data_IF_725777909648
#
_entry.id   IF_725777909648
#
_cell.length_a   1.000
_cell.length_b   1.000
_cell.length_c   1.000
_cell.angle_alpha   90.00
_cell.angle_beta   90.00
_cell.angle_gamma   90.00
#
_symmetry.space_group_name_H-M   'P 1'
#
loop_
_entity.id
_entity.type
_entity.pdbx_description
1 polymer ?
#
# COMPACT_ATOMS: atom_id res chain seq x y z
N UNK A 1 -0.42 17.03 30.93
CA UNK A 1 -1.79 16.02 30.49
C UNK A 1 -2.44 16.53 31.59
N UNK A 2 -3.88 16.84 31.04
CA UNK A 2 -4.95 17.65 31.91
C UNK A 2 -5.46 16.30 32.37
N UNK A 3 -6.06 16.39 32.93
CA UNK A 3 -6.80 15.25 33.98
C UNK A 3 -8.14 14.95 33.32
N UNK A 4 -8.37 15.34 32.08
CA UNK A 4 -9.98 15.40 31.27
C UNK A 4 -9.52 14.87 30.11
N UNK A 5 -8.26 13.98 29.74
CA UNK A 5 -7.86 13.36 28.89
C UNK A 5 -7.80 12.09 28.89
N UNK A 6 -8.37 11.38 30.23
CA UNK A 6 -7.76 10.29 30.92
C UNK A 6 -9.44 9.56 30.86
N UNK A 7 -10.16 10.06 30.81
CA UNK A 7 -11.83 9.97 31.36
C UNK A 7 -12.04 8.71 30.68
N UNK A 8 -11.83 8.26 29.43
CA UNK A 8 -11.59 6.43 28.59
C UNK A 8 -10.95 5.72 28.99
N UNK A 9 -9.71 6.09 30.55
CA UNK A 9 -9.72 4.43 30.96
C UNK A 9 -10.48 4.43 32.00
N UNK A 10 -11.62 4.99 31.93
CA UNK A 10 -12.98 4.19 33.25
C UNK A 10 -13.12 3.25 32.37
N UNK A 11 -13.62 3.23 30.73
CA UNK A 11 -13.89 2.47 29.83
C UNK A 11 -13.09 1.11 30.60
N UNK A 12 -11.62 0.83 30.45
CA UNK A 12 -10.66 -0.04 30.46
C UNK A 12 -10.53 -0.69 31.81
N UNK A 13 -10.85 0.28 32.56
CA UNK A 13 -11.40 -0.36 34.62
C UNK A 13 -12.77 -0.92 34.55
N UNK A 14 -13.62 -0.57 33.66
CA UNK A 14 -14.78 -1.24 33.33
C UNK A 14 -14.40 -2.75 32.80
N UNK A 15 -13.35 -2.88 32.10
CA UNK A 15 -13.44 -4.05 31.11
C UNK A 15 -12.16 -5.02 31.77
N UNK A 16 -11.78 -4.65 32.92
CA UNK A 16 -11.31 -5.21 34.12
C UNK A 16 -9.66 -5.16 34.32
N UNK A 17 -9.33 -3.90 33.47
CA UNK A 17 -7.85 -3.51 33.63
C UNK A 17 -7.66 -2.41 34.32
N UNK A 18 -6.01 -2.44 34.46
CA UNK A 18 -5.65 -0.82 35.07
C UNK A 18 -5.48 0.26 34.74
N UNK A 19 -5.72 1.03 34.85
CA UNK A 19 -5.08 3.05 33.92
C UNK A 19 -3.88 2.39 33.76
N UNK A 20 -3.01 1.58 34.34
CA UNK A 20 -1.54 1.38 33.95
C UNK A 20 -1.47 0.51 32.33
N UNK A 21 -2.22 -0.71 32.40
CA UNK A 21 -2.20 -1.29 31.75
C UNK A 21 -3.22 -0.53 30.16
N UNK A 22 -4.10 0.13 30.58
CA UNK A 22 -4.15 1.13 29.82
C UNK A 22 -3.86 1.92 28.85
N UNK A 23 -3.00 2.81 30.13
CA UNK A 23 -2.17 3.94 29.06
C UNK A 23 -1.04 2.92 27.98
N UNK A 24 -0.61 1.99 28.43
CA UNK A 24 0.57 1.23 28.05
C UNK A 24 0.21 0.44 27.17
N UNK A 25 -1.62 -0.17 26.86
CA UNK A 25 -2.28 -0.68 25.64
C UNK A 25 -1.95 0.94 24.50
N UNK A 26 -2.66 1.78 24.90
CA UNK A 26 -2.76 2.73 23.89
C UNK A 26 -1.27 3.51 23.61
N UNK A 27 -0.37 3.30 24.31
CA UNK A 27 1.00 3.52 23.85
C UNK A 27 1.47 2.53 22.88
N UNK A 28 1.19 1.47 22.92
CA UNK A 28 1.60 0.30 21.92
C UNK A 28 0.90 0.56 20.39
N UNK A 29 -0.23 0.77 20.86
CA UNK A 29 -1.12 0.83 19.54
C UNK A 29 -0.60 2.03 18.81
N UNK A 30 -0.17 3.01 19.25
CA UNK A 30 0.31 4.62 18.78
C UNK A 30 1.37 4.09 18.28
N UNK A 31 2.48 3.40 18.62
CA UNK A 31 4.01 2.81 17.91
C UNK A 31 3.16 2.15 17.07
N UNK A 32 2.57 0.84 17.39
CA UNK A 32 1.93 0.12 16.04
C UNK A 32 1.87 0.88 14.87
N UNK A 33 0.71 2.01 15.34
CA UNK A 33 0.34 2.95 13.79
C UNK A 33 1.14 3.46 13.13
N UNK A 34 2.06 4.16 13.93
CA UNK A 34 3.75 5.10 13.76
C UNK A 34 4.33 3.54 12.73
N UNK A 35 4.71 3.27 13.38
CA UNK A 35 6.01 2.53 12.66
C UNK A 35 5.33 1.66 11.32
N UNK A 36 3.88 1.20 11.79
CA UNK A 36 3.47 0.60 10.16
C UNK A 36 3.64 1.83 8.81
N UNK A 37 3.01 2.92 9.44
CA UNK A 37 2.88 3.52 8.51
C UNK A 37 3.88 4.67 7.76
N UNK A 38 4.91 4.07 8.79
CA UNK A 38 6.29 4.56 7.72
C UNK A 38 7.41 4.16 7.34
N UNK A 39 7.36 2.54 7.88
CA UNK A 39 7.67 1.65 7.05
C UNK A 39 6.89 1.23 5.85
N UNK A 40 5.82 1.36 5.60
CA UNK A 40 4.91 1.10 4.65
C UNK A 40 5.41 2.02 3.40
N UNK A 41 5.34 3.87 4.02
CA UNK A 41 5.96 4.80 3.19
C UNK A 41 7.10 4.92 2.77
N UNK A 42 8.26 4.62 3.36
CA UNK A 42 9.11 4.31 3.30
C UNK A 42 9.22 3.16 1.92
N UNK A 43 8.99 2.35 2.06
CA UNK A 43 9.70 0.98 1.00
C UNK A 43 8.23 1.25 -0.30
N UNK A 44 7.44 2.15 -0.53
CA UNK A 44 6.76 2.79 -1.62
C UNK A 44 7.02 3.87 -2.47
N UNK A 45 7.95 4.92 -0.74
CA UNK A 45 8.80 5.67 -1.87
C UNK A 45 9.87 5.54 -2.29
N UNK A 46 10.37 4.88 -1.79
CA UNK A 46 11.80 3.85 -2.12
C UNK A 46 11.71 3.50 -3.96
N UNK A 47 10.47 2.52 -3.31
CA UNK A 47 10.27 2.04 -5.20
C UNK A 47 9.94 3.05 -6.12
N UNK A 48 9.34 4.37 -5.87
CA UNK A 48 8.96 5.10 -6.74
C UNK A 48 10.18 5.94 -6.97
N UNK A 49 10.86 6.20 -6.61
CA UNK A 49 12.75 7.02 -6.61
C UNK A 49 13.25 6.05 -7.30
N UNK A 50 13.35 4.47 -6.94
CA UNK A 50 14.03 4.02 -8.39
C UNK A 50 14.00 4.11 -10.00
N UNK A 51 12.25 4.00 -9.56
CA UNK A 51 11.39 3.84 -10.78
C UNK A 51 12.10 5.40 -11.67
N UNK A 52 11.74 6.69 -11.16
CA UNK A 52 12.11 7.87 -11.25
C UNK A 52 14.04 8.21 -11.95
N UNK A 53 14.48 7.31 -11.32
CA UNK A 53 15.64 7.38 -11.38
C UNK A 53 16.24 6.40 -12.67
N UNK A 54 15.41 5.62 -12.77
CA UNK A 54 15.58 4.70 -14.24
C UNK A 54 14.16 4.44 -15.60
N UNK A 55 13.28 5.29 -14.95
CA UNK A 55 12.49 5.28 -16.12
C UNK A 55 11.91 6.81 -16.54
N UNK A 56 11.90 7.17 -17.73
CA UNK A 56 10.89 8.58 -18.18
C UNK A 56 9.14 8.49 -17.73
N UNK A 57 9.34 8.95 -16.06
CA UNK A 57 7.92 9.23 -15.70
C UNK A 57 7.30 10.04 -14.63
N UNK A 58 6.33 9.76 -13.95
CA UNK A 58 6.02 11.03 -12.52
C UNK A 58 4.67 9.70 -12.29
N UNK A 59 4.12 10.62 -10.76
CA UNK A 59 2.62 10.05 -10.21
C UNK A 59 2.18 11.34 -11.29
N UNK A 60 0.81 10.53 -11.55
CA UNK A 60 -0.26 11.52 -12.31
C UNK A 60 -1.76 11.48 -11.36
N UNK A 61 -2.37 11.79 -12.03
CA UNK A 61 -4.00 11.70 -12.00
C UNK A 61 -5.18 11.60 -12.93
N UNK A 62 -5.46 10.77 -12.48
CA UNK A 62 -6.39 9.89 -13.95
C UNK A 62 -7.66 10.53 -13.49
N UNK A 63 -8.97 11.33 -14.35
CA UNK A 63 -10.31 11.15 -14.35
C UNK A 63 -10.78 9.73 -13.43
N UNK A 64 -11.53 9.71 -12.33
CA UNK A 64 -12.54 8.77 -12.30
C UNK A 64 -14.00 8.77 -13.37
N UNK A 65 -14.07 7.68 -14.78
CA UNK A 65 -15.12 7.93 -15.28
C UNK A 65 -16.13 7.24 -15.02
N UNK A 66 -15.78 6.24 -13.77
CA UNK A 66 -16.89 5.20 -13.16
C UNK A 66 -17.63 4.86 -12.17
N UNK A 67 -17.17 6.10 -11.34
CA UNK A 67 -18.10 6.28 -9.96
C UNK A 67 -17.80 7.99 -9.62
N UNK A 68 -18.51 8.81 -8.93
CA UNK A 68 -18.88 9.99 -8.55
C UNK A 68 -17.79 10.11 -7.80
N UNK A 69 -17.10 9.22 -6.63
CA UNK A 69 -16.09 9.30 -5.64
C UNK A 69 -15.32 7.97 -5.85
N UNK A 70 -13.84 8.54 -5.49
CA UNK A 70 -13.28 9.36 -5.50
C UNK A 70 -13.39 10.19 -7.10
N UNK A 71 -13.10 11.65 -7.00
CA UNK A 71 -13.21 12.26 -8.46
C UNK A 71 -11.77 11.98 -9.07
N UNK A 72 -10.96 11.72 -8.95
CA UNK A 72 -9.57 11.25 -9.72
C UNK A 72 -8.84 10.03 -8.68
N UNK A 73 -8.04 9.49 -9.45
CA UNK A 73 -7.23 8.55 -8.95
C UNK A 73 -6.00 8.70 -9.00
N UNK A 74 -5.18 8.75 -8.18
CA UNK A 74 -3.54 8.72 -8.21
C UNK A 74 -3.12 7.38 -8.70
N UNK A 75 -1.91 7.86 -9.62
CA UNK A 75 -1.12 6.75 -9.59
C UNK A 75 0.40 7.19 -9.26
N UNK A 76 1.02 5.87 -8.73
CA UNK A 76 2.02 6.27 -7.81
C UNK A 76 3.46 6.73 -8.59
N UNK A 77 3.09 5.57 -10.12
CA UNK A 77 3.98 6.14 -10.71
C UNK A 77 3.87 5.61 -12.55
N UNK A 78 3.53 6.73 -13.38
CA UNK A 78 3.26 6.31 -14.82
C UNK A 78 4.47 6.27 -15.78
N UNK A 79 5.08 4.80 -15.94
CA UNK A 79 6.24 5.25 -16.79
C UNK A 79 5.60 5.11 -18.59
N UNK A 80 6.15 6.48 -18.96
CA UNK A 80 5.54 6.44 -20.34
C UNK A 80 6.00 6.06 -21.67
N UNK A 81 7.24 5.53 -21.41
CA UNK A 81 8.15 4.65 -22.56
C UNK A 81 7.01 3.51 -22.56
N UNK A 82 6.60 2.63 -21.46
CA UNK A 82 6.38 1.46 -21.93
C UNK A 82 4.64 1.42 -21.48
N UNK A 83 4.47 2.95 -21.55
CA UNK A 83 2.86 3.38 -21.01
C UNK A 83 2.17 2.35 -19.83
N UNK A 84 3.03 2.01 -18.73
CA UNK A 84 2.73 1.66 -17.38
C UNK A 84 2.63 2.34 -16.18
N UNK A 85 1.06 2.05 -16.08
CA UNK A 85 0.38 2.39 -14.46
C UNK A 85 0.59 2.29 -13.57
N UNK A 86 1.61 2.05 -13.00
CA UNK A 86 2.25 1.56 -11.72
C UNK A 86 1.00 1.95 -10.14
N UNK A 87 0.81 0.94 -9.21
CA UNK A 87 0.07 1.33 -8.18
C UNK A 87 1.33 0.25 -6.94
N UNK A 88 1.70 1.14 -6.35
CA UNK A 88 2.70 0.54 -5.52
C UNK A 88 2.53 0.28 -4.19
N UNK A 89 2.45 -0.92 -3.37
CA UNK A 89 1.93 -1.39 -2.11
C UNK A 89 2.85 -2.15 -1.15
N UNK A 90 3.56 -1.57 0.00
CA UNK A 90 4.38 -2.59 0.71
C UNK A 90 3.10 -3.13 1.29
N UNK A 91 2.22 -3.31 1.79
CA UNK A 91 1.20 -4.45 2.10
C UNK A 91 -0.16 -3.40 2.14
N UNK A 92 -1.36 -4.35 1.87
CA UNK A 92 -3.06 -3.98 1.87
C UNK A 92 -3.17 -4.79 2.71
N UNK A 93 -4.06 -4.59 3.86
CA UNK A 93 -3.89 -5.13 4.88
C UNK A 93 -6.38 -5.27 4.91
N UNK A 94 -6.48 -4.52 3.82
CA UNK A 94 -7.94 -3.98 3.70
C UNK A 94 -8.83 -5.29 4.20
N UNK A 95 -9.87 -4.90 4.81
CA UNK A 95 -10.65 -6.52 5.18
C UNK A 95 -12.30 -6.01 4.34
N UNK A 96 -12.51 -4.45 4.18
CA UNK A 96 -13.22 -4.05 3.49
C UNK A 96 -13.70 -4.47 1.96
N UNK A 97 -14.54 -4.90 1.28
CA UNK A 97 -15.34 -5.62 0.00
C UNK A 97 -15.31 -3.77 -0.81
N UNK A 98 -15.85 -3.01 0.00
CA UNK A 98 -15.89 -1.49 -0.94
C UNK A 98 -14.28 -1.14 -1.55
N UNK A 99 -13.33 -1.48 -0.73
CA UNK A 99 -12.19 -1.87 -1.43
C UNK A 99 -12.02 -2.72 -3.02
N UNK A 100 -12.32 -3.75 -3.01
CA UNK A 100 -12.33 -4.04 -4.20
C UNK A 100 -13.09 -3.49 -5.49
N UNK A 101 -14.17 -2.80 -4.96
CA UNK A 101 -14.78 -2.18 -5.80
C UNK A 101 -14.10 -0.59 -6.69
N UNK A 102 -13.21 0.03 -5.38
CA UNK A 102 -12.57 1.13 -5.82
C UNK A 102 -12.04 0.52 -6.64
N UNK A 103 -10.34 -0.55 -6.20
CA UNK A 103 -9.48 -0.86 -7.45
C UNK A 103 -10.26 -0.78 -8.40
N UNK A 104 -11.11 -1.99 -8.54
CA UNK A 104 -11.50 -2.19 -9.98
C UNK A 104 -11.89 -0.78 -10.54
N UNK A 105 -12.87 -0.61 -10.33
CA UNK A 105 -12.76 1.26 -10.65
C UNK A 105 -11.59 1.89 -11.53
N UNK A 106 -10.56 1.81 -10.25
CA UNK A 106 -9.19 2.79 -10.86
C UNK A 106 -8.91 1.98 -12.06
N UNK A 107 -8.57 0.15 -11.79
CA UNK A 107 -8.29 0.06 -13.47
C UNK A 107 -8.94 -0.25 -14.36
N UNK A 108 -10.31 -0.03 -14.33
CA UNK A 108 -10.81 0.12 -15.57
C UNK A 108 -10.70 2.25 -16.34
N UNK A 109 -10.31 2.78 -15.22
CA UNK A 109 -10.08 3.87 -15.62
C UNK A 109 -9.00 4.01 -16.35
N UNK A 110 -7.76 3.28 -15.65
CA UNK A 110 -6.23 3.35 -16.30
C UNK A 110 -6.21 2.46 -17.85
N UNK A 111 -7.23 1.16 -17.90
CA UNK A 111 -7.42 0.73 -18.87
C UNK A 111 -8.25 1.77 -20.09
N UNK A 112 -9.34 2.35 -19.49
CA UNK A 112 -9.72 3.34 -20.75
C UNK A 112 -9.05 4.38 -20.85
N UNK A 113 -7.71 5.08 -20.27
CA UNK A 113 -7.03 5.86 -20.57
C UNK A 113 -5.54 4.90 -21.63
N UNK A 114 -6.28 3.91 -22.03
CA UNK A 114 -4.93 3.23 -22.78
C UNK A 114 -3.31 2.98 -21.83
N UNK A 115 -3.76 2.80 -20.75
CA UNK A 115 -2.67 2.28 -20.25
C UNK A 115 -2.31 1.21 -19.48
N UNK A 116 -1.43 0.64 -19.22
CA UNK A 116 -1.26 -1.03 -18.85
C UNK A 116 -1.16 -0.62 -17.23
N UNK A 117 -2.34 -1.79 -16.62
CA UNK A 117 -2.05 -0.98 -14.48
C UNK A 117 -1.46 -2.19 -14.54
N UNK A 118 -0.40 -2.00 -13.27
CA UNK A 118 0.77 -2.57 -12.95
C UNK A 118 0.60 -2.64 -11.13
N UNK A 119 0.04 -3.62 -10.63
CA UNK A 119 0.37 -3.55 -9.12
C UNK A 119 1.85 -4.22 -8.65
N UNK A 120 2.99 -3.46 -8.08
CA UNK A 120 3.51 -4.09 -6.67
C UNK A 120 3.50 -3.81 -5.85
N UNK A 121 3.12 -5.27 -5.06
CA UNK A 121 2.67 -5.53 -3.44
C UNK A 121 3.76 -6.08 -2.90
N UNK A 122 4.49 -6.06 -2.08
CA UNK A 122 5.83 -6.14 -1.53
C UNK A 122 5.91 -7.58 -0.15
N UNK A 123 4.46 -7.23 -0.10
CA UNK A 123 3.95 -8.20 0.62
C UNK A 123 2.76 -8.58 1.39
N UNK A 124 2.68 -10.07 1.39
CA UNK A 124 0.77 -10.45 1.74
C UNK A 124 0.14 -10.00 3.00
N UNK A 125 -1.15 -9.66 3.31
CA UNK A 125 -1.34 -9.44 4.68
C UNK A 125 -1.84 -10.70 5.58
N UNK A 126 -1.55 -10.93 6.61
CA UNK A 126 -1.55 -11.90 7.51
C UNK A 126 -2.93 -12.25 7.72
N UNK A 127 -3.97 -11.41 7.93
CA UNK A 127 -5.67 -12.14 7.93
C UNK A 127 -6.02 -12.53 6.84
N UNK A 128 -6.69 -13.68 7.09
CA UNK A 128 -7.77 -14.40 6.01
C UNK A 128 -8.57 -13.68 5.49
N UNK A 129 -9.06 -12.81 5.40
CA UNK A 129 -10.20 -11.86 4.98
C UNK A 129 -9.34 -11.01 4.06
N UNK A 130 -7.95 -10.47 4.70
CA UNK A 130 -7.51 -9.54 4.17
C UNK A 130 -6.42 -10.42 2.75
N UNK A 131 -6.43 -11.47 2.65
CA UNK A 131 -5.38 -12.28 2.16
C UNK A 131 -6.47 -12.59 0.86
N UNK A 132 -7.86 -12.85 1.13
CA UNK A 132 -9.45 -13.18 0.07
C UNK A 132 -9.62 -12.19 -1.06
N UNK A 133 -8.92 -10.55 0.30
CA UNK A 133 -9.62 -9.37 -0.86
C UNK A 133 -8.36 -9.50 -1.66
N UNK A 134 -7.23 -9.43 -1.30
CA UNK A 134 -5.81 -8.93 -1.89
C UNK A 134 -5.90 -10.24 -2.87
N UNK A 135 -6.01 -11.36 -2.85
CA UNK A 135 -5.74 -12.17 -4.15
C UNK A 135 -7.18 -11.80 -5.37
N UNK A 136 -8.25 -11.15 -4.79
CA UNK A 136 -9.48 -10.88 -5.73
C UNK A 136 -8.87 -9.83 -6.52
N UNK A 137 -8.28 -9.05 -5.24
CA UNK A 137 -7.79 -7.43 -6.45
C UNK A 137 -6.66 -7.86 -7.55
N UNK A 138 -5.58 -8.76 -7.18
CA UNK A 138 -3.98 -9.23 -7.96
C UNK A 138 -5.12 -10.20 -9.01
N UNK A 139 -6.11 -10.49 -8.93
CA UNK A 139 -6.79 -11.35 -10.18
C UNK A 139 -7.44 -10.39 -11.25
N UNK A 140 -7.87 -9.21 -11.00
CA UNK A 140 -8.38 -8.67 -12.01
C UNK A 140 -7.67 -7.35 -12.31
N UNK A 141 -5.92 -7.18 -11.76
CA UNK A 141 -5.08 -6.62 -11.83
C UNK A 141 -4.07 -7.36 -13.07
N UNK A 142 -4.01 -8.79 -13.20
CA UNK A 142 -3.86 -9.98 -14.08
C UNK A 142 -4.59 -10.12 -15.34
N UNK A 143 -6.14 -9.78 -15.15
CA UNK A 143 -6.86 -9.61 -16.24
C UNK A 143 -6.59 -8.79 -17.22
N UNK A 144 -5.92 -7.45 -16.50
CA UNK A 144 -6.00 -6.16 -17.50
C UNK A 144 -4.80 -5.84 -17.64
N UNK A 145 -3.97 -6.14 -16.96
CA UNK A 145 -2.13 -5.85 -16.70
C UNK A 145 -1.72 -6.61 -16.32
N UNK A 146 -0.58 -6.00 -15.50
CA UNK A 146 0.04 -6.98 -14.37
C UNK A 146 0.36 -6.83 -13.11
N UNK A 147 0.70 -7.95 -12.50
CA UNK A 147 0.41 -7.67 -10.99
C UNK A 147 1.67 -9.08 -10.25
N UNK A 148 2.09 -8.38 -9.36
CA UNK A 148 4.07 -8.63 -8.73
C UNK A 148 3.42 -8.82 -7.36
N UNK A 149 3.74 -9.91 -6.71
CA UNK A 149 3.84 -9.95 -5.59
C UNK A 149 4.80 -10.68 -4.85
N UNK A 150 4.89 -10.31 -3.39
CA UNK A 150 6.07 -11.19 -2.33
C UNK A 150 7.15 -11.10 -3.14
N UNK A 151 8.33 -12.27 -3.34
CA UNK A 151 9.53 -12.47 -4.15
C UNK A 151 9.35 -11.81 -5.45
N UNK A 152 8.10 -12.04 -6.09
CA UNK A 152 7.73 -11.56 -7.42
C UNK A 152 7.78 -10.10 -7.51
N UNK A 153 7.47 -9.10 -6.68
CA UNK A 153 7.64 -7.80 -6.53
C UNK A 153 8.88 -7.16 -6.37
N UNK A 154 9.90 -7.92 -5.75
CA UNK A 154 11.27 -7.49 -5.65
C UNK A 154 11.66 -7.76 -6.81
N UNK A 155 11.50 -9.26 -7.53
CA UNK A 155 12.05 -9.45 -8.90
C UNK A 155 11.50 -8.65 -9.88
N UNK A 156 10.59 -8.48 -10.23
CA UNK A 156 10.22 -7.18 -10.89
C UNK A 156 10.87 -5.85 -10.83
N UNK A 157 11.01 -5.21 -9.55
CA UNK A 157 11.44 -4.23 -9.80
C UNK A 157 13.09 -4.40 -10.37
N UNK A 158 13.61 -5.26 -9.93
CA UNK A 158 15.16 -5.69 -10.51
C UNK A 158 14.94 -6.18 -12.13
N UNK A 159 14.41 -6.70 -12.59
CA UNK A 159 14.18 -6.83 -13.46
C UNK A 159 13.84 -5.66 -14.82
N UNK A 160 12.92 -4.79 -14.37
CA UNK A 160 12.50 -3.72 -15.00
C UNK A 160 13.46 -2.39 -14.71
N UNK A 161 14.25 -2.18 -13.58
CA UNK A 161 14.80 -1.22 -13.27
C UNK A 161 16.40 -1.44 -13.38
N UNK A 162 16.46 -2.54 -13.24
CA UNK A 162 17.98 -2.64 -13.46
C UNK A 162 18.38 -3.05 -11.08
N UNK A 163 17.82 -2.31 -10.41
CA UNK A 163 18.56 -2.13 -8.84
C UNK A 163 17.30 -2.70 -8.31
N UNK A 164 18.68 -3.56 -7.56
CA UNK A 164 18.18 -4.72 -6.12
C UNK A 164 17.63 -3.84 -4.61
N UNK A 165 16.59 -3.51 -5.39
CA UNK A 165 16.55 -2.49 -3.79
C UNK A 165 15.92 -3.62 -2.56
N UNK A 166 15.80 -5.08 -3.24
CA UNK A 166 15.64 -5.71 -1.69
C UNK A 166 16.99 -5.71 -0.81
N UNK A 167 18.38 -6.18 -1.89
CA UNK A 167 19.51 -6.40 -1.05
C UNK A 167 20.11 -4.77 -0.47
N UNK A 168 19.97 -3.75 -1.18
CA UNK A 168 19.85 -2.88 -0.55
C UNK A 168 19.21 -2.11 0.65
N UNK A 169 18.13 -2.66 1.23
CA UNK A 169 17.33 -2.90 2.53
C UNK A 169 17.80 -3.43 3.30
N UNK A 170 18.26 -4.89 3.10
CA UNK A 170 18.39 -6.23 3.64
C UNK A 170 20.14 -6.62 4.37
N UNK A 171 21.17 -5.87 3.14
CA UNK A 171 22.29 -6.06 3.35
C UNK A 171 23.10 -4.69 3.93
N UNK A 172 22.73 -3.69 4.04
CA UNK A 172 23.08 -2.17 4.38
C UNK A 172 22.75 -1.83 5.87
N UNK A 173 21.57 -2.42 6.16
CA UNK A 173 21.00 -2.65 7.78
C UNK A 173 21.65 -3.27 8.71
N UNK A 174 22.67 -4.21 7.97
CA UNK A 174 23.15 -5.65 8.41
C UNK A 174 24.86 -4.90 9.00
N UNK A 175 24.93 -3.30 8.64
CA UNK A 175 26.10 -2.94 9.28
C UNK A 175 25.77 -1.68 10.04
#
# INVERSE_FOLDING_TARGET
MDKNDLEHLSLYSILGFSEEEGLKIDLYQNIGRFLYKYAGALLEEATVVVLQNTKEGKSIRIPNTISQNPKKFVIDFFAVSDNKAHEIKWRDASTDGDHVRKEHNKIQCIVKAGMIPVRVMYYMPNRKQAIRIQKRIIAIYKEYGEAYTDKGAWNYLLDYTGFDLYSYFHEKLRT
#
